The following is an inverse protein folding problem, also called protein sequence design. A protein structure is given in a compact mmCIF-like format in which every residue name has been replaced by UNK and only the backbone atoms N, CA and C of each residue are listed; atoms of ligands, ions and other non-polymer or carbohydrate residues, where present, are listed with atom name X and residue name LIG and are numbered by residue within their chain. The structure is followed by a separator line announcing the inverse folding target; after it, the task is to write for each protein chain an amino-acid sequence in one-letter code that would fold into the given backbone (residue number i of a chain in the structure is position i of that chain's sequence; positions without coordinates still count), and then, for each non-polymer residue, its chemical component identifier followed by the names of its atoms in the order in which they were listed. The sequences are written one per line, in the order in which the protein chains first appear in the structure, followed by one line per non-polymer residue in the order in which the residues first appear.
data_IF_296534567555
#
_entry.id   IF_296534567555
#
_cell.length_a   1.000
_cell.length_b   1.000
_cell.length_c   1.000
_cell.angle_alpha   90.00
_cell.angle_beta   90.00
_cell.angle_gamma   90.00
#
_symmetry.space_group_name_H-M   'P 1'
#
loop_
_entity.id
_entity.type
_entity.pdbx_description
1 polymer ?
#
# COMPACT_ATOMS: atom_id res chain seq x y z
N UNK A 1 17.18 5.07 -11.17
CA UNK A 1 16.20 4.70 -11.06
C UNK A 1 15.71 4.71 -9.70
N UNK A 2 14.57 5.15 -9.36
CA UNK A 2 13.87 5.11 -7.62
C UNK A 2 13.68 3.75 -7.60
N UNK A 3 13.82 3.58 -5.97
CA UNK A 3 13.54 2.45 -5.55
C UNK A 3 12.59 2.50 -4.48
N UNK A 4 11.22 1.81 -4.45
CA UNK A 4 9.70 1.59 -4.08
C UNK A 4 9.77 0.76 -3.01
N UNK A 5 9.40 0.59 -1.80
CA UNK A 5 9.16 -0.28 -1.30
C UNK A 5 7.15 -0.24 -1.05
N UNK A 6 6.54 -1.35 -1.17
CA UNK A 6 4.76 -1.58 -1.26
C UNK A 6 4.82 -2.57 -0.39
N UNK A 7 4.15 -2.36 0.87
CA UNK A 7 3.16 -3.14 1.81
C UNK A 7 2.05 -3.56 1.98
N UNK A 8 1.58 -4.33 1.26
CA UNK A 8 0.18 -4.92 0.65
C UNK A 8 -0.01 -5.98 1.85
N UNK A 9 -1.13 -5.08 2.64
CA UNK A 9 -2.06 -5.63 3.58
C UNK A 9 -3.06 -6.48 3.41
N UNK A 10 -3.55 -6.26 2.34
CA UNK A 10 -4.63 -6.83 1.74
C UNK A 10 -4.82 -7.67 1.47
N UNK A 11 -3.71 -7.51 -0.23
CA UNK A 11 -3.91 -7.91 -1.18
C UNK A 11 -2.24 -9.25 -1.11
N UNK A 12 -1.89 -10.22 -1.98
CA UNK A 12 -1.21 -11.06 -1.97
C UNK A 12 0.17 -10.26 -3.09
N UNK A 13 1.13 -10.42 -3.35
CA UNK A 13 2.50 -10.08 -3.86
C UNK A 13 1.49 -10.56 -5.05
N UNK A 14 1.52 -11.33 -5.68
CA UNK A 14 1.23 -11.68 -7.01
C UNK A 14 -0.02 -11.09 -8.00
N UNK A 15 -0.80 -11.00 -6.82
CA UNK A 15 -2.36 -10.20 -7.39
C UNK A 15 -1.79 -8.97 -7.68
N UNK A 16 -1.08 -8.39 -6.81
CA UNK A 16 -0.65 -7.03 -6.85
C UNK A 16 0.11 -6.65 -8.56
N UNK A 17 1.57 -7.99 -8.34
CA UNK A 17 2.08 -7.59 -9.69
C UNK A 17 1.40 -7.79 -11.12
N UNK A 18 0.90 -8.77 -10.83
CA UNK A 18 -0.52 -9.03 -11.97
C UNK A 18 -1.34 -7.83 -12.55
N UNK A 19 -1.97 -7.12 -11.47
CA UNK A 19 -2.52 -5.55 -11.69
C UNK A 19 -1.82 -4.64 -12.33
N UNK A 20 -0.13 -4.78 -11.75
CA UNK A 20 0.65 -3.25 -12.51
C UNK A 20 1.17 -3.78 -13.75
N UNK A 21 1.31 -5.53 -14.35
CA UNK A 21 1.50 -5.41 -15.40
C UNK A 21 0.31 -5.12 -16.49
N UNK A 22 -0.69 -5.90 -15.74
CA UNK A 22 -2.10 -5.50 -16.86
C UNK A 22 -2.39 -3.91 -17.15
N UNK A 23 -2.24 -3.06 -15.96
CA UNK A 23 -2.28 -1.74 -16.03
C UNK A 23 -1.10 -0.95 -17.02
N UNK A 24 0.42 -1.50 -16.81
CA UNK A 24 1.20 -1.19 -17.91
C UNK A 24 1.12 -1.61 -18.92
N UNK A 25 0.53 -2.84 -19.22
CA UNK A 25 0.65 -3.08 -20.64
C UNK A 25 -0.84 -2.86 -21.75
N UNK A 26 -1.65 -2.25 -20.67
CA UNK A 26 -2.91 -1.89 -21.32
C UNK A 26 -3.85 -3.04 -21.74
N UNK A 27 -3.83 -4.39 -20.85
CA UNK A 27 -4.31 -5.39 -20.93
C UNK A 27 -5.34 -5.53 -20.02
N UNK A 28 -6.78 -6.27 -20.84
CA UNK A 28 -7.20 -6.60 -19.70
C UNK A 28 -7.29 -7.78 -18.56
N UNK A 29 -7.53 -7.58 -17.26
CA UNK A 29 -7.12 -8.04 -16.20
C UNK A 29 -8.21 -9.52 -16.51
N UNK A 30 -9.08 -8.82 -16.79
CA UNK A 30 -10.56 -10.59 -16.52
C UNK A 30 -10.24 -11.28 -17.91
N UNK A 31 -9.71 -10.76 -19.21
CA UNK A 31 -8.90 -12.28 -19.96
C UNK A 31 -8.15 -12.61 -19.61
N UNK A 32 -7.25 -11.95 -18.77
CA UNK A 32 -5.85 -13.00 -18.16
C UNK A 32 -6.54 -13.89 -17.04
N UNK A 33 -7.17 -13.63 -15.89
CA UNK A 33 -7.93 -14.12 -15.48
C UNK A 33 -8.47 -15.53 -15.84
N UNK A 34 -9.48 -15.44 -17.12
CA UNK A 34 -10.67 -16.38 -17.48
C UNK A 34 -9.65 -17.14 -18.88
N UNK A 35 -8.11 -16.76 -18.97
CA UNK A 35 -7.64 -17.32 -19.99
C UNK A 35 -7.41 -17.10 -21.35
N UNK A 36 -8.32 -16.39 -21.70
CA UNK A 36 -9.04 -15.52 -22.82
C UNK A 36 -8.50 -14.57 -23.42
N UNK A 37 -6.96 -14.46 -23.65
CA UNK A 37 -6.03 -13.47 -24.05
C UNK A 37 -5.56 -13.65 -25.80
N UNK A 38 -6.06 -12.87 -26.20
CA UNK A 38 -5.39 -12.87 -27.99
C UNK A 38 -4.52 -12.90 -27.93
N UNK A 39 -3.30 -13.34 -28.81
CA UNK A 39 -1.97 -13.01 -29.31
C UNK A 39 -1.60 -12.07 -28.84
N UNK A 40 -1.66 -11.18 -29.62
CA UNK A 40 -2.06 -9.61 -29.31
C UNK A 40 -1.69 -8.73 -28.02
N UNK A 41 -2.55 -9.74 -27.07
CA UNK A 41 -2.73 -9.56 -25.39
C UNK A 41 -1.29 -9.90 -24.73
N UNK A 42 -1.26 -11.40 -25.47
CA UNK A 42 0.13 -11.87 -24.98
C UNK A 42 1.20 -11.10 -25.04
N UNK A 43 1.37 -10.84 -26.25
CA UNK A 43 2.49 -9.63 -26.44
C UNK A 43 3.11 -8.47 -25.41
N UNK A 44 1.86 -8.01 -25.67
CA UNK A 44 2.00 -6.52 -24.39
C UNK A 44 1.84 -6.82 -23.05
N UNK A 45 1.76 -8.42 -22.86
CA UNK A 45 1.84 -8.46 -21.28
C UNK A 45 3.22 -9.08 -21.09
N UNK A 46 3.66 -9.71 -22.18
CA UNK A 46 5.15 -10.36 -21.80
C UNK A 46 6.23 -8.94 -21.93
N UNK A 47 5.79 -7.78 -22.90
CA UNK A 47 6.67 -6.46 -23.11
C UNK A 47 6.17 -6.28 -21.47
N UNK A 48 5.08 -6.34 -20.76
CA UNK A 48 4.79 -5.46 -19.46
C UNK A 48 5.87 -5.91 -18.53
N UNK A 49 5.94 -7.28 -18.73
CA UNK A 49 6.64 -8.31 -17.38
C UNK A 49 8.17 -7.80 -17.42
N UNK A 50 8.42 -7.92 -19.04
CA UNK A 50 10.17 -7.50 -19.17
C UNK A 50 10.18 -5.94 -18.81
N UNK A 51 9.49 -4.92 -18.70
CA UNK A 51 9.02 -3.87 -18.22
C UNK A 51 9.49 -4.29 -16.38
N UNK A 52 8.74 -4.40 -16.18
CA UNK A 52 8.57 -4.56 -14.63
C UNK A 52 9.67 -5.05 -13.79
N UNK A 53 10.00 -6.26 -14.71
CA UNK A 53 11.40 -6.77 -14.16
C UNK A 53 12.50 -6.19 -13.92
N UNK A 54 12.37 -5.01 -14.81
CA UNK A 54 13.83 -4.18 -14.65
C UNK A 54 13.49 -2.62 -13.60
N UNK A 55 12.27 -3.11 -12.62
CA UNK A 55 12.13 -1.45 -12.00
C UNK A 55 12.62 -2.42 -10.70
N UNK A 56 12.89 -1.43 -9.70
CA UNK A 56 13.27 -1.58 -8.53
C UNK A 56 12.00 -1.67 -7.05
N UNK A 57 10.64 -2.26 -7.58
CA UNK A 57 9.51 -2.35 -6.66
C UNK A 57 10.06 -3.58 -5.79
N UNK A 58 9.62 -3.62 -4.84
CA UNK A 58 9.87 -4.27 -3.41
C UNK A 58 8.34 -4.64 -2.91
N UNK A 59 8.05 -5.94 -3.02
CA UNK A 59 6.64 -6.03 -2.49
C UNK A 59 6.55 -7.04 -0.60
N UNK A 60 6.24 -6.56 -0.39
CA UNK A 60 5.86 -7.46 1.07
C UNK A 60 4.78 -7.46 1.96
N UNK A 61 3.87 -8.52 1.50
CA UNK A 61 2.74 -8.96 1.43
C UNK A 61 2.63 -9.58 3.05
N UNK A 62 3.58 -9.39 3.96
CA UNK A 62 3.43 -10.02 5.72
C UNK A 62 1.98 -9.59 5.90
N UNK A 63 1.36 -10.08 6.25
CA UNK A 63 -0.40 -10.03 6.98
C UNK A 63 -0.32 -9.22 8.66
N UNK A 64 -1.14 -8.55 8.93
CA UNK A 64 -1.06 -7.80 10.10
C UNK A 64 0.36 -8.06 10.61
N UNK A 65 0.90 -6.94 9.75
CA UNK A 65 2.25 -6.83 10.37
C UNK A 65 2.50 -5.53 11.19
N UNK A 66 3.35 -5.48 12.27
CA UNK A 66 3.24 -4.45 13.29
C UNK A 66 4.05 -3.20 12.87
N UNK A 67 4.30 -1.92 13.26
CA UNK A 67 4.46 -0.92 12.52
C UNK A 67 5.79 -0.47 13.17
N UNK A 68 6.39 -1.84 14.14
CA UNK A 68 7.81 -1.48 14.17
C UNK A 68 8.57 -2.08 13.66
N UNK A 69 7.62 -3.72 13.00
CA UNK A 69 8.30 -4.44 12.29
C UNK A 69 8.47 -3.62 10.52
N UNK A 70 7.57 -2.63 10.20
CA UNK A 70 7.23 -2.13 9.12
C UNK A 70 8.55 -1.28 8.82
N UNK A 71 8.91 -0.45 9.73
CA UNK A 71 10.33 0.36 10.00
C UNK A 71 11.48 -0.54 9.94
N UNK A 72 11.62 -1.46 10.55
CA UNK A 72 12.33 -2.06 10.62
C UNK A 72 12.76 -2.69 9.10
N UNK A 73 11.94 -3.24 8.25
CA UNK A 73 11.64 -3.33 6.95
C UNK A 73 12.02 -2.56 5.95
N UNK A 74 11.34 -1.15 6.08
CA UNK A 74 12.07 -0.53 5.39
C UNK A 74 13.75 0.70 5.92
N UNK A 75 14.04 0.12 6.62
CA UNK A 75 15.34 0.76 7.13
C UNK A 75 16.82 -0.33 6.39
N UNK A 76 16.20 -1.79 6.23
CA UNK A 76 16.74 -2.74 5.59
C UNK A 76 16.77 -2.76 4.39
N UNK A 77 15.76 -1.89 3.72
CA UNK A 77 15.56 -2.07 2.33
C UNK A 77 16.66 -1.35 1.92
N UNK A 78 16.15 0.55 2.73
CA UNK A 78 17.27 1.94 2.09
C UNK A 78 18.55 1.22 2.22
N UNK A 79 18.79 0.65 3.80
CA UNK A 79 20.61 0.13 3.61
C UNK A 79 20.73 -0.85 2.23
N UNK A 80 19.98 -1.98 1.78
CA UNK A 80 20.93 -3.08 1.01
C UNK A 80 20.46 -2.43 -0.73
N UNK A 81 19.29 -1.37 -0.70
CA UNK A 81 18.82 -1.00 -2.35
C UNK A 81 18.50 0.51 -2.20
N UNK A 82 19.15 1.31 -1.29
CA UNK A 82 18.22 2.99 -1.16
C UNK A 82 16.76 2.56 -1.64
N UNK A 83 16.29 3.22 -0.71
CA UNK A 83 14.72 3.85 -1.04
C UNK A 83 14.54 5.13 -1.22
N UNK A 84 13.61 5.10 -2.08
CA UNK A 84 12.75 6.88 -2.67
C UNK A 84 11.08 6.99 -2.31
N UNK A 85 10.28 5.69 -2.06
CA UNK A 85 9.37 6.10 -1.89
C UNK A 85 8.81 5.04 -1.24
N UNK A 86 7.70 5.01 -0.17
CA UNK A 86 7.07 3.79 0.34
C UNK A 86 5.59 3.96 0.21
N UNK A 87 5.04 2.80 -0.43
CA UNK A 87 3.62 2.25 -0.79
C UNK A 87 2.50 1.76 0.72
N UNK A 88 1.72 2.08 1.12
CA UNK A 88 1.28 0.83 2.41
C UNK A 88 -0.61 0.87 1.94
N UNK A 89 -0.46 -0.80 1.73
CA UNK A 89 -2.09 -0.53 1.39
C UNK A 89 -2.83 -1.63 2.13
N UNK A 90 -3.16 -0.91 3.67
CA UNK A 90 -3.74 0.43 3.83
C UNK A 90 -3.60 0.42 5.39
N UNK A 91 -3.86 1.78 6.35
CA UNK A 91 -3.36 2.04 7.10
C UNK A 91 -4.34 1.07 8.18
N UNK A 92 -5.48 1.00 8.36
CA UNK A 92 -6.36 0.50 9.40
C UNK A 92 -5.91 -1.62 9.82
N UNK A 93 -4.78 -2.10 8.33
CA UNK A 93 -4.31 -2.88 8.48
C UNK A 93 -2.97 -3.20 9.67
N UNK A 94 -2.42 -1.82 10.02
CA UNK A 94 -1.28 -2.22 10.47
C UNK A 94 -1.59 -2.23 12.14
N UNK A 95 -0.65 -2.57 13.00
CA UNK A 95 -1.13 -3.19 14.30
C UNK A 95 0.28 -2.81 14.90
N UNK A 96 -0.28 -1.57 15.94
CA UNK A 96 0.24 -0.97 16.77
C UNK A 96 1.40 -1.53 17.64
N UNK A 97 2.52 -0.81 18.32
CA UNK A 97 3.26 -1.34 18.64
C UNK A 97 3.31 -2.71 20.55
N UNK A 98 1.87 -1.86 20.81
CA UNK A 98 1.65 -2.53 21.89
C UNK A 98 0.99 -4.10 22.21
N UNK A 99 1.28 -4.98 23.33
CA UNK A 99 0.38 -6.14 23.05
C UNK A 99 -0.79 -6.46 23.72
N UNK A 100 -1.21 -4.97 24.22
CA UNK A 100 -2.87 -4.91 24.72
C UNK A 100 -3.41 -4.68 23.90
N UNK A 101 -4.61 -5.36 23.16
CA UNK A 101 -5.79 -4.82 22.95
C UNK A 101 -5.82 -3.05 23.49
N UNK A 102 -5.58 -2.18 22.91
CA UNK A 102 -5.73 -0.91 23.37
C UNK A 102 -6.91 -0.67 23.14
N UNK A 103 -7.98 -0.42 24.42
CA UNK A 103 -9.59 -0.46 23.99
C UNK A 103 -10.17 0.64 23.12
N UNK A 104 -9.49 1.64 22.40
CA UNK A 104 -9.67 2.95 21.42
C UNK A 104 -8.90 2.33 20.06
N UNK A 105 -9.09 2.10 19.04
CA UNK A 105 -8.61 1.49 17.62
C UNK A 105 -8.50 3.41 17.47
N UNK A 106 -8.87 3.80 17.24
CA UNK A 106 -8.35 5.69 17.37
C UNK A 106 -7.00 5.75 17.32
N UNK A 107 -6.99 5.87 18.82
CA UNK A 107 -5.60 5.69 19.73
C UNK A 107 -4.62 5.19 18.80
N UNK A 108 -4.78 4.04 18.30
CA UNK A 108 -3.90 3.33 17.88
C UNK A 108 -3.41 3.73 16.12
N UNK A 109 -4.22 4.07 15.80
CA UNK A 109 -4.50 4.44 14.17
C UNK A 109 -3.73 5.80 14.25
N UNK A 110 -3.63 6.48 15.22
CA UNK A 110 -2.70 8.19 15.96
C UNK A 110 -1.25 7.77 15.93
N UNK A 111 -1.34 6.83 16.67
CA UNK A 111 0.11 6.20 17.12
C UNK A 111 1.14 5.54 15.57
N UNK A 112 0.16 4.67 14.85
CA UNK A 112 0.71 4.55 13.24
C UNK A 112 0.93 5.77 12.69
N UNK A 113 -0.32 6.58 12.53
CA UNK A 113 0.09 8.27 11.77
C UNK A 113 1.16 8.67 12.26
N UNK A 114 1.50 9.24 13.14
CA UNK A 114 2.69 9.62 13.87
C UNK A 114 4.14 8.99 13.51
N UNK A 115 3.95 7.59 13.41
CA UNK A 115 4.86 6.36 13.71
C UNK A 115 5.67 6.30 12.09
N UNK A 116 4.42 6.64 11.12
CA UNK A 116 5.02 6.94 9.48
C UNK A 116 5.32 7.88 8.88
N UNK A 117 4.80 9.32 9.80
CA UNK A 117 5.57 10.47 9.45
C UNK A 117 6.93 10.32 10.14
N UNK A 118 7.44 9.70 11.40
CA UNK A 118 8.43 9.74 11.58
C UNK A 118 9.41 8.98 11.02
N UNK A 119 9.09 7.89 10.17
CA UNK A 119 9.48 7.17 9.29
C UNK A 119 10.07 7.89 8.02
N UNK A 120 8.60 8.23 7.46
CA UNK A 120 9.12 9.37 6.38
C UNK A 120 10.44 10.80 6.85
N UNK A 121 10.38 11.05 7.92
CA UNK A 121 11.37 12.01 8.31
C UNK A 121 13.04 11.48 8.46
N UNK A 122 13.08 10.17 8.91
CA UNK A 122 14.08 9.38 9.35
C UNK A 122 14.54 8.56 7.91
N UNK A 123 13.71 8.50 6.92
CA UNK A 123 14.55 7.70 5.47
C UNK A 123 13.92 8.45 4.82
N UNK A 124 13.98 9.73 5.17
CA UNK A 124 14.23 11.22 4.15
C UNK A 124 13.07 10.75 2.19
N UNK A 125 12.00 9.65 2.58
CA UNK A 125 11.68 9.29 1.65
C UNK A 125 9.92 9.68 1.20
N UNK A 126 8.91 9.99 0.82
CA UNK A 126 7.65 10.32 0.67
C UNK A 126 6.93 8.97 1.59
N UNK A 127 6.19 9.06 1.98
CA UNK A 127 5.29 7.92 2.31
C UNK A 127 3.44 8.09 1.89
N UNK A 128 3.33 7.26 1.18
CA UNK A 128 2.07 7.11 0.80
C UNK A 128 1.02 5.86 1.46
N UNK A 129 0.23 6.39 2.63
CA UNK A 129 -0.87 5.31 3.05
C UNK A 129 -1.97 5.43 2.41
N UNK A 130 -2.36 4.43 2.18
CA UNK A 130 -4.22 4.61 1.46
C UNK A 130 -4.96 4.21 3.31
N UNK A 131 -6.15 4.81 3.21
CA UNK A 131 -6.69 4.87 4.07
C UNK A 131 -8.08 4.52 3.78
N UNK A 132 -9.01 3.58 4.01
CA UNK A 132 -10.80 2.99 3.97
C UNK A 132 -11.17 4.39 5.08
N UNK A 133 -12.62 4.71 4.14
CA UNK A 133 -13.73 5.82 4.41
C UNK A 133 -14.74 5.11 5.52
N UNK A 134 -15.24 5.65 6.09
CA UNK A 134 -16.16 5.18 7.38
C UNK A 134 -17.58 4.72 6.40
N UNK A 135 -18.51 4.26 6.41
CA UNK A 135 -19.64 4.18 6.01
C UNK A 135 -20.38 5.35 6.08
N UNK A 136 -20.22 6.54 6.48
CA UNK A 136 -21.45 7.73 6.84
C UNK A 136 -21.38 8.56 5.49
N UNK A 137 -20.13 8.22 4.55
CA UNK A 137 -19.90 9.17 3.14
C UNK A 137 -21.05 8.20 2.67
N UNK A 138 -21.41 7.19 2.78
CA UNK A 138 -22.75 6.44 1.70
C UNK A 138 -24.33 7.19 2.08
N UNK A 139 -24.15 7.58 3.53
CA UNK A 139 -25.73 7.95 4.44
C UNK A 139 -26.35 9.30 4.10
N UNK A 140 -25.11 10.02 3.15
CA UNK A 140 -25.23 11.81 2.77
C UNK A 140 -25.70 11.80 1.89
N UNK A 141 -26.85 12.64 1.66
CA UNK A 141 -27.23 13.28 0.09
C UNK A 141 -25.47 13.63 -0.97
N UNK A 142 -24.70 14.25 -0.40
CA UNK A 142 -23.32 14.46 -1.06
C UNK A 142 -22.51 13.26 -0.88
N UNK A 143 -22.18 12.57 -1.54
CA UNK A 143 -21.15 11.41 -1.49
C UNK A 143 -19.44 11.65 -1.74
N UNK A 144 -19.48 13.33 -2.11
CA UNK A 144 -18.08 13.68 -2.14
C UNK A 144 -17.99 13.30 -0.59
N UNK A 145 -16.30 12.68 -0.58
CA UNK A 145 -15.42 12.01 0.86
C UNK A 145 -14.97 14.09 1.46
N UNK A 146 -15.31 13.60 2.78
CA UNK A 146 -14.78 15.11 3.59
C UNK A 146 -13.60 14.20 4.87
N UNK A 147 -12.99 15.43 4.51
CA UNK A 147 -11.27 14.67 5.60
C UNK A 147 -12.20 13.78 7.10
N UNK A 148 -13.42 14.59 8.01
CA UNK A 148 -14.25 13.39 8.95
C UNK A 148 -14.53 12.22 8.39
N UNK A 149 -14.35 11.69 6.87
CA UNK A 149 -15.30 10.35 6.83
C UNK A 149 -14.26 9.21 6.52
N UNK A 150 -12.73 10.00 6.89
CA UNK A 150 -11.41 8.98 7.11
C UNK A 150 -11.89 8.21 8.33
N UNK A 151 -11.96 6.51 8.37
CA UNK A 151 -11.81 5.94 9.20
C UNK A 151 -10.86 6.05 10.19
N UNK A 152 -11.42 5.94 11.55
CA UNK A 152 -10.70 5.90 12.90
C UNK A 152 -9.88 7.45 12.64
N UNK A 153 -10.11 8.67 12.09
CA UNK A 153 -9.34 9.66 11.58
C UNK A 153 -8.94 10.47 13.20
N UNK A 154 -9.32 10.75 13.97
CA UNK A 154 -9.38 11.52 14.91
C UNK A 154 -8.21 12.67 14.80
N UNK A 155 -7.32 12.33 14.56
CA UNK A 155 -5.42 12.63 14.64
C UNK A 155 -4.83 12.08 13.34
N UNK A 156 -5.58 11.71 12.31
CA UNK A 156 -4.44 11.56 11.01
C UNK A 156 -4.50 12.81 10.51
N UNK A 157 -5.83 13.89 10.48
CA UNK A 157 -5.77 14.90 9.67
C UNK A 157 -4.83 16.09 10.22
N UNK A 158 -4.72 15.55 11.32
CA UNK A 158 -3.07 16.62 12.58
C UNK A 158 -1.94 16.10 12.32
#
# INVERSE_FOLDING_TARGET
MYTVGIFSLEMGADQLATRMICSSGNVDSNRLRTGTMTEEDWSRFTIAVGKLSRTKIFIDDTPGIRINDLRSKCRRLKQEHGLDMIVIDYLQLIQGSGSRFSDNRQQEVSEISRTLKAIARELECPVIALSQLSRGVEQRQDKRPMMSDIRESGSIEQ
#
